data_IF_047004934149
#
_entry.id   IF_047004934149
#
_cell.length_a   1.000
_cell.length_b   1.000
_cell.length_c   1.000
_cell.angle_alpha   90.00
_cell.angle_beta   90.00
_cell.angle_gamma   90.00
#
_symmetry.space_group_name_H-M   'P 1'
#
loop_
_entity.id
_entity.type
_entity.pdbx_description
1 polymer ?
#
# COMPACT_ATOMS: atom_id res chain seq x y z
N UNK A 1 -11.17 4.57 -19.49
CA UNK A 1 -9.74 5.46 -20.01
C UNK A 1 -8.66 4.97 -19.16
N UNK A 2 -7.39 4.86 -19.79
CA UNK A 2 -6.21 4.52 -19.58
C UNK A 2 -4.82 5.50 -19.47
N UNK A 3 -3.73 5.38 -19.03
CA UNK A 3 -2.91 6.07 -19.14
C UNK A 3 -2.20 4.88 -19.57
N UNK A 4 -0.92 5.64 -20.67
CA UNK A 4 0.57 4.25 -21.14
C UNK A 4 1.92 4.94 -19.81
N UNK A 5 2.13 4.04 -19.11
CA UNK A 5 3.84 3.83 -18.60
C UNK A 5 4.54 3.21 -18.91
N UNK A 6 6.18 3.68 -19.02
CA UNK A 6 7.24 2.44 -19.44
C UNK A 6 7.50 2.44 -17.66
N UNK A 7 7.68 1.03 -17.16
CA UNK A 7 8.75 0.58 -16.22
C UNK A 7 10.66 1.76 -16.58
N UNK A 8 10.81 2.58 -14.89
CA UNK A 8 11.86 2.89 -15.40
C UNK A 8 12.65 2.68 -14.54
N UNK A 9 12.61 2.36 -13.02
CA UNK A 9 13.40 1.77 -12.57
C UNK A 9 12.62 0.62 -11.32
N UNK A 10 13.39 -0.77 -10.94
CA UNK A 10 13.13 -1.26 -9.91
C UNK A 10 13.99 -1.22 -8.95
N UNK A 11 13.62 -0.96 -7.81
CA UNK A 11 14.30 -0.97 -6.77
C UNK A 11 13.82 -2.21 -5.84
N UNK A 12 14.79 -2.84 -5.25
CA UNK A 12 14.74 -4.00 -4.62
C UNK A 12 15.21 -3.72 -3.17
N UNK A 13 14.32 -3.51 -2.11
CA UNK A 13 14.80 -3.78 -0.47
C UNK A 13 13.89 -4.38 0.62
N UNK A 14 14.44 -3.95 1.99
CA UNK A 14 13.68 -4.36 2.87
C UNK A 14 13.82 -3.27 3.62
N UNK A 15 12.41 -3.50 5.00
CA UNK A 15 11.96 -2.60 6.00
C UNK A 15 13.05 -2.85 6.97
N UNK A 16 13.49 -2.18 7.96
CA UNK A 16 13.78 -3.00 9.47
C UNK A 16 12.85 -3.48 10.20
N UNK A 17 13.39 -4.27 10.95
CA UNK A 17 12.54 -4.77 12.09
C UNK A 17 11.89 -3.28 13.48
N UNK A 18 10.53 -3.69 13.96
CA UNK A 18 9.97 -3.13 14.95
C UNK A 18 9.04 -1.41 13.53
N UNK A 19 9.93 -1.22 12.13
CA UNK A 19 9.17 -0.06 11.81
C UNK A 19 7.72 -0.21 11.21
N UNK A 20 7.28 0.87 11.07
CA UNK A 20 5.71 0.34 10.53
C UNK A 20 5.84 0.20 9.17
N UNK A 21 5.02 -0.49 9.01
CA UNK A 21 4.79 -1.07 7.43
C UNK A 21 4.33 -0.16 6.19
N UNK A 22 3.36 0.73 6.46
CA UNK A 22 3.09 1.91 6.12
C UNK A 22 3.73 3.17 5.70
N UNK A 23 4.19 3.54 7.10
CA UNK A 23 4.95 4.58 7.07
C UNK A 23 6.67 4.34 6.71
N UNK A 24 6.99 3.04 6.63
CA UNK A 24 8.34 2.33 5.82
C UNK A 24 8.03 2.32 4.37
N UNK A 25 7.40 2.36 3.97
CA UNK A 25 7.30 1.71 2.25
C UNK A 25 6.63 3.48 1.78
N UNK A 26 6.22 4.46 2.77
CA UNK A 26 6.14 5.96 2.39
C UNK A 26 7.16 6.50 2.24
N UNK A 27 7.92 6.77 3.79
CA UNK A 27 9.32 6.74 3.22
C UNK A 27 10.54 6.72 2.64
N UNK A 28 10.43 5.05 1.96
CA UNK A 28 11.41 5.11 0.77
C UNK A 28 10.61 5.62 -0.73
N UNK A 29 9.33 5.50 -1.23
CA UNK A 29 8.54 5.91 -2.01
C UNK A 29 9.62 8.03 -2.16
N UNK A 30 9.08 7.94 -0.84
CA UNK A 30 9.61 9.37 -0.56
C UNK A 30 10.76 10.03 -1.08
N UNK A 31 11.83 9.02 -0.27
CA UNK A 31 13.53 9.24 0.00
C UNK A 31 13.89 8.72 -1.99
N UNK A 32 13.34 8.00 -2.37
CA UNK A 32 13.49 8.15 -4.44
C UNK A 32 12.63 8.47 -4.89
N UNK A 33 12.04 9.62 -4.36
CA UNK A 33 11.18 10.48 -5.11
C UNK A 33 10.27 10.01 -6.62
N UNK A 34 9.52 8.78 -5.60
CA UNK A 34 8.37 8.29 -6.88
C UNK A 34 7.00 8.28 -6.82
N UNK A 35 6.63 9.14 -8.18
CA UNK A 35 5.23 9.78 -8.17
C UNK A 35 4.25 8.80 -8.82
N UNK A 36 5.13 7.76 -9.32
CA UNK A 36 4.27 6.76 -10.27
C UNK A 36 4.61 5.64 -9.75
N UNK A 37 3.92 4.38 -9.74
CA UNK A 37 4.61 2.77 -10.08
C UNK A 37 3.50 1.96 -9.13
N UNK A 38 3.98 0.92 -9.03
CA UNK A 38 3.74 -0.47 -8.04
C UNK A 38 4.96 -1.11 -7.42
N UNK A 39 3.84 -1.21 -6.09
CA UNK A 39 4.63 -1.97 -4.74
C UNK A 39 4.05 -3.26 -4.79
N UNK A 40 4.85 -4.48 -4.50
CA UNK A 40 4.73 -5.57 -3.90
C UNK A 40 5.74 -5.98 -2.35
N UNK A 41 5.61 -6.95 -2.21
CA UNK A 41 6.29 -7.33 -1.10
C UNK A 41 5.75 -8.44 -0.40
N UNK A 42 6.68 -9.20 0.54
CA UNK A 42 6.36 -10.34 1.44
C UNK A 42 7.21 -10.15 2.70
N UNK A 43 6.62 -10.84 4.03
CA UNK A 43 7.24 -10.91 4.93
C UNK A 43 6.30 -11.38 6.03
N UNK A 44 6.96 -10.58 7.62
CA UNK A 44 6.02 -10.86 8.26
C UNK A 44 5.90 -9.85 9.15
N UNK A 45 4.72 -9.56 9.91
CA UNK A 45 4.10 -8.90 11.12
C UNK A 45 4.38 -9.29 12.26
N UNK A 46 4.51 -8.18 13.43
CA UNK A 46 4.01 -8.60 14.99
C UNK A 46 2.39 -8.70 15.21
N UNK A 47 1.64 -7.35 14.37
CA UNK A 47 0.23 -7.18 14.70
C UNK A 47 0.17 -6.77 13.22
N UNK A 48 -0.94 -6.52 12.91
CA UNK A 48 -1.73 -5.26 11.77
C UNK A 48 -2.49 -5.05 11.97
N UNK A 49 -3.12 -3.65 11.19
CA UNK A 49 -4.35 -2.93 10.94
C UNK A 49 -4.83 -3.10 9.78
N UNK A 50 -6.01 -3.56 9.51
CA UNK A 50 -6.72 -3.38 8.38
C UNK A 50 -8.12 -2.35 7.92
N UNK A 51 -8.09 -2.14 7.19
CA UNK A 51 -9.41 -1.61 6.41
C UNK A 51 -10.47 -2.32 5.71
N UNK A 52 -11.80 -2.15 5.95
CA UNK A 52 -12.73 -2.07 4.97
C UNK A 52 -13.82 -1.00 4.74
N UNK A 53 -13.81 -0.91 3.57
CA UNK A 53 -14.67 -0.17 3.17
C UNK A 53 -16.15 -0.42 2.96
N UNK A 54 -16.83 0.10 4.04
CA UNK A 54 -18.36 -0.39 4.16
C UNK A 54 -19.38 0.88 3.12
N UNK A 55 -19.57 0.25 1.60
CA UNK A 55 -19.69 1.02 0.51
C UNK A 55 -21.25 1.89 0.68
N UNK A 56 -22.12 1.19 1.80
CA UNK A 56 -23.00 2.14 2.12
C UNK A 56 -23.14 3.13 3.23
N UNK A 57 -22.25 3.11 3.79
CA UNK A 57 -21.94 4.09 4.70
C UNK A 57 -21.13 5.13 4.25
N UNK A 58 -20.32 4.47 3.16
CA UNK A 58 -19.64 5.81 2.56
C UNK A 58 -17.93 5.91 3.38
N UNK A 59 -17.60 5.01 4.60
CA UNK A 59 -16.83 4.87 6.02
C UNK A 59 -15.85 3.27 6.10
N UNK A 60 -14.56 3.87 6.60
CA UNK A 60 -13.60 2.87 6.51
C UNK A 60 -14.04 1.98 7.96
N UNK A 61 -14.33 0.46 8.12
CA UNK A 61 -14.05 -0.01 9.03
C UNK A 61 -12.40 -0.69 9.19
N UNK A 62 -12.17 0.05 10.48
CA UNK A 62 -10.88 -0.51 10.52
C UNK A 62 -10.98 -2.01 11.85
N UNK A 63 -10.20 -2.78 11.80
CA UNK A 63 -9.84 -4.37 11.87
C UNK A 63 -7.87 -4.33 12.94
N UNK A 64 -8.33 -4.41 13.89
CA UNK A 64 -7.02 -4.63 14.36
C UNK A 64 -6.69 -6.08 14.95
N UNK A 65 -5.56 -6.56 14.51
CA UNK A 65 -5.06 -7.95 14.51
C UNK A 65 -3.69 -8.47 15.56
N UNK A 66 -3.73 -8.22 16.68
CA UNK A 66 -3.14 -8.63 17.51
C UNK A 66 -1.82 -10.03 17.99
N UNK A 67 -1.13 -10.46 16.57
CA UNK A 67 -0.90 -11.65 16.81
C UNK A 67 0.04 -11.76 15.60
N UNK A 68 1.48 -12.56 15.66
CA UNK A 68 2.24 -12.37 14.65
C UNK A 68 1.05 -13.27 13.16
N UNK A 69 1.97 -12.72 11.91
CA UNK A 69 1.45 -13.19 10.67
C UNK A 69 2.23 -13.00 9.49
N UNK A 70 2.69 -13.97 8.59
CA UNK A 70 2.81 -14.02 7.71
C UNK A 70 2.19 -13.09 6.32
N UNK A 71 3.38 -11.94 6.16
CA UNK A 71 2.77 -11.38 4.22
C UNK A 71 2.76 -12.50 3.70
N UNK A 72 1.61 -12.85 3.24
CA UNK A 72 2.30 -13.79 2.11
C UNK A 72 1.50 -12.43 0.61
N UNK A 73 1.37 -11.79 0.73
CA UNK A 73 0.82 -11.20 -0.50
C UNK A 73 0.93 -9.41 0.40
N UNK A 74 1.34 -8.69 0.10
CA UNK A 74 1.29 -6.83 -0.14
C UNK A 74 1.39 -6.24 -2.23
N UNK A 75 0.63 -5.56 -2.17
CA UNK A 75 0.30 -5.56 -3.33
C UNK A 75 -0.31 -3.82 -3.13
N UNK A 76 0.60 -2.71 -4.57
CA UNK A 76 0.04 -0.79 -4.16
C UNK A 76 0.46 -0.80 -5.27
N UNK A 77 -0.33 0.50 -5.15
CA UNK A 77 0.16 1.82 -6.57
C UNK A 77 0.62 2.95 -5.80
N UNK A 78 1.89 3.48 -6.68
CA UNK A 78 1.85 4.89 -6.22
C UNK A 78 1.22 5.77 -7.80
N UNK A 79 0.57 6.75 -6.65
CA UNK A 79 -0.05 8.24 -7.61
C UNK A 79 0.40 9.08 -6.55
N UNK A 80 -0.42 10.28 -7.67
CA UNK A 80 -0.12 12.31 -6.34
C UNK A 80 -1.69 11.86 -5.85
N UNK A 81 -1.48 12.59 -4.67
CA UNK A 81 -2.68 12.93 -3.85
C UNK A 81 -2.33 14.30 -3.13
N UNK A 82 -3.09 15.47 -3.12
CA UNK A 82 -2.49 16.71 -3.12
C UNK A 82 -1.03 17.07 -3.29
N UNK A 83 -0.84 17.09 -4.50
CA UNK A 83 0.35 17.05 -5.05
C UNK A 83 2.22 16.40 -4.59
N UNK A 84 1.40 15.65 -3.64
CA UNK A 84 2.61 14.65 -3.12
C UNK A 84 2.15 12.78 -3.18
N UNK A 85 3.40 12.26 -3.16
CA UNK A 85 3.40 10.48 -3.70
C UNK A 85 2.53 10.29 -2.46
N UNK A 86 1.50 9.00 -3.06
CA UNK A 86 0.37 8.65 -2.14
C UNK A 86 0.46 6.80 -2.58
N UNK A 87 0.94 6.16 -1.73
CA UNK A 87 0.29 4.77 -1.93
C UNK A 87 -0.53 4.47 -1.65
N UNK A 88 -1.67 3.37 -2.49
CA UNK A 88 -2.34 2.86 -2.22
C UNK A 88 -2.30 1.31 -1.77
N UNK A 89 -2.42 0.73 -0.60
CA UNK A 89 -1.65 -0.57 -0.43
C UNK A 89 -2.70 -1.73 -0.12
N UNK A 90 -3.11 -2.73 -0.46
CA UNK A 90 -3.76 -3.75 0.34
C UNK A 90 -2.90 -4.81 0.54
N UNK A 91 -2.86 -5.73 1.91
CA UNK A 91 -2.34 -6.57 2.47
C UNK A 91 -2.73 -8.24 2.36
N UNK A 92 -2.85 -9.09 2.52
CA UNK A 92 -2.76 -10.48 2.84
C UNK A 92 -1.99 -10.86 3.69
N UNK A 93 -2.26 -11.37 4.95
CA UNK A 93 -2.23 -12.00 5.84
C UNK A 93 -2.47 -13.70 6.36
N UNK A 94 -1.39 -14.29 6.57
CA UNK A 94 -1.57 -15.57 6.59
C UNK A 94 -1.05 -15.90 8.61
N UNK A 95 -2.77 -16.49 9.25
CA UNK A 95 -2.01 -16.81 10.38
C UNK A 95 -1.38 -18.36 10.66
N UNK A 96 -0.97 -18.19 11.97
CA UNK A 96 -0.17 -19.31 12.67
C UNK A 96 -1.01 -20.73 11.67
N UNK A 97 -2.20 -20.89 11.87
CA UNK A 97 -3.16 -21.81 11.67
C UNK A 97 -3.54 -21.70 10.04
N UNK A 98 -3.24 -21.19 9.25
CA UNK A 98 -3.32 -20.89 8.07
C UNK A 98 -4.44 -20.19 7.44
N UNK A 99 -5.21 -19.36 8.25
CA UNK A 99 -6.39 -18.71 7.87
C UNK A 99 -5.76 -17.45 7.28
N UNK A 100 -6.13 -17.38 5.87
CA UNK A 100 -5.98 -15.93 5.61
C UNK A 100 -6.94 -14.91 5.51
N UNK A 101 -6.70 -13.39 6.08
CA UNK A 101 -7.25 -12.28 5.91
C UNK A 101 -6.26 -11.81 5.31
N UNK A 102 -7.34 -10.08 5.00
CA UNK A 102 -6.66 -9.08 4.18
C UNK A 102 -7.46 -8.12 4.03
N UNK A 103 -6.99 -6.88 3.60
CA UNK A 103 -7.61 -5.30 3.46
C UNK A 103 -6.96 -4.49 2.59
N UNK A 104 -7.52 -3.58 3.10
CA UNK A 104 -6.68 -2.12 2.96
C UNK A 104 -5.71 -1.75 4.00
N UNK A 105 -4.66 -1.61 3.78
CA UNK A 105 -2.93 -1.71 4.92
C UNK A 105 -3.63 -0.52 5.59
N UNK A 106 -3.54 -0.40 7.12
CA UNK A 106 -3.08 0.58 7.54
C UNK A 106 -2.21 0.58 8.68
N UNK A 107 -1.69 2.00 8.83
CA UNK A 107 -0.48 2.42 9.85
C UNK A 107 -0.56 1.43 11.44
N UNK A 108 -0.09 1.18 12.18
CA UNK A 108 -0.01 0.43 13.40
C UNK A 108 -0.01 -1.09 12.93
N UNK A 109 1.18 -1.03 11.99
CA UNK A 109 1.84 -2.98 11.16
C UNK A 109 2.74 -2.71 11.17
N UNK A 110 3.41 -3.17 12.47
CA UNK A 110 4.45 -3.06 12.69
C UNK A 110 5.46 -4.70 12.37
N UNK A 111 6.68 -4.06 11.80
CA UNK A 111 7.42 -5.32 10.50
C UNK A 111 7.78 -6.08 11.48
N UNK A 112 8.20 -7.65 11.65
CA UNK A 112 9.36 -8.14 11.83
C UNK A 112 9.91 -8.55 10.94
N UNK A 113 9.65 -9.31 9.72
CA UNK A 113 10.84 -9.12 8.33
C UNK A 113 9.87 -8.63 7.57
N UNK A 114 10.61 -7.81 6.29
CA UNK A 114 9.64 -7.45 5.03
C UNK A 114 10.75 -7.55 3.80
N UNK A 115 10.86 -7.74 2.51
CA UNK A 115 11.04 -7.12 1.67
C UNK A 115 10.09 -7.22 0.52
N UNK A 116 10.05 -5.99 -0.35
CA UNK A 116 9.67 -5.39 -1.07
C UNK A 116 10.23 -5.23 -2.52
N UNK A 117 9.46 -4.88 -3.65
CA UNK A 117 9.81 -4.77 -4.93
C UNK A 117 9.10 -3.31 -5.35
N UNK A 118 9.68 -1.95 -6.05
CA UNK A 118 9.12 -0.77 -6.76
C UNK A 118 9.57 -0.82 -7.23
N UNK A 119 8.52 -0.63 -8.35
CA UNK A 119 8.47 -0.67 -9.77
C UNK A 119 7.67 0.77 -10.30
N UNK A 120 8.81 1.62 -10.38
CA UNK A 120 9.00 3.30 -10.81
C UNK A 120 8.11 3.45 -12.27
N UNK A 121 7.56 4.38 -12.42
CA UNK A 121 6.63 4.06 -14.02
C UNK A 121 7.20 5.79 -14.37
N UNK A 122 7.96 5.66 -15.60
CA UNK A 122 7.75 6.96 -16.55
C UNK A 122 6.79 7.33 -17.18
N UNK A 123 6.70 8.27 -17.50
CA UNK A 123 5.43 9.00 -18.42
C UNK A 123 5.79 10.85 -17.82
N UNK A 124 4.78 11.47 -18.34
CA UNK A 124 4.71 12.72 -18.96
C UNK A 124 4.35 13.14 -17.33
N UNK A 125 2.65 12.49 -17.21
CA UNK A 125 2.07 12.77 -15.86
C UNK A 125 1.65 11.53 -15.27
N UNK A 126 2.52 11.78 -13.65
CA UNK A 126 1.53 10.75 -12.60
C UNK A 126 0.13 10.62 -12.83
N UNK A 127 -0.56 9.50 -12.34
CA UNK A 127 -2.13 9.63 -11.80
C UNK A 127 -2.37 10.91 -10.84
N UNK A 128 -2.81 11.12 -10.95
CA UNK A 128 -3.69 12.24 -9.71
C UNK A 128 -5.10 11.60 -9.28
N UNK A 129 -4.79 11.63 -7.81
CA UNK A 129 -6.31 11.67 -7.26
C UNK A 129 -7.34 12.08 -6.68
N UNK A 130 -7.95 12.10 -6.85
CA UNK A 130 -9.52 13.35 -7.09
C UNK A 130 -10.86 12.71 -6.20
N UNK A 131 -11.25 13.40 -5.82
CA UNK A 131 -12.30 12.85 -4.73
C UNK A 131 -13.45 12.76 -5.39
N UNK A 132 -14.26 11.53 -5.80
CA UNK A 132 -15.16 10.91 -6.74
C UNK A 132 -16.83 10.91 -5.41
N UNK A 133 -17.19 11.79 -5.56
CA UNK A 133 -18.96 11.65 -5.30
C UNK A 133 -19.76 10.55 -5.27
N UNK A 134 -19.36 9.81 -5.84
CA UNK A 134 -20.63 8.32 -5.64
C UNK A 134 -19.96 7.53 -4.97
N UNK A 135 -18.81 7.33 -4.62
CA UNK A 135 -17.64 5.96 -4.43
C UNK A 135 -17.48 7.12 -2.82
N UNK A 136 -17.40 8.24 -2.58
CA UNK A 136 -16.56 9.01 -1.06
C UNK A 136 -15.36 8.71 -1.22
N UNK A 137 -14.44 8.09 -2.42
CA UNK A 137 -13.13 7.82 -2.30
C UNK A 137 -12.50 8.31 -3.37
N UNK A 138 -10.79 8.38 -2.78
CA UNK A 138 -10.20 9.30 -3.74
C UNK A 138 -9.70 8.42 -4.95
N UNK A 139 -9.85 8.50 -6.20
CA UNK A 139 -9.42 7.64 -7.56
C UNK A 139 -9.17 8.72 -8.11
N UNK A 140 -8.03 7.75 -9.33
CA UNK A 140 -7.38 8.07 -10.50
C UNK A 140 -8.59 9.12 -11.10
N UNK A 141 -7.77 10.62 -11.68
CA UNK A 141 -8.87 11.46 -12.00
C UNK A 141 -9.18 12.07 -13.68
N UNK A 142 -9.15 10.38 -14.06
CA UNK A 142 -9.69 9.80 -15.89
C UNK A 142 -11.10 9.93 -15.98
#
# INVERSE_FOLDING_TARGET
>A
MYNIFRIDNVYQGRLKKDEDLYYGLMNEIKNLNIHEGFIAGIGSVTKASIAFYNQKQGTYENTHVNEPMEIVSLKGNISLKDDKPFAHIHITLAKRDFTVIGGHLLPDTPVFAFEYEIFSYAGENANVRKFNEDTKLFLWSF
#
